data_IF_449837020715
#
_entry.id   IF_449837020715
#
_cell.length_a   1.000
_cell.length_b   1.000
_cell.length_c   1.000
_cell.angle_alpha   90.00
_cell.angle_beta   90.00
_cell.angle_gamma   90.00
#
_symmetry.space_group_name_H-M   'P 1'
#
loop_
_entity.id
_entity.type
_entity.pdbx_description
1 polymer ?
#
# COMPACT_ATOMS: atom_id res chain seq x y z
N UNK A 1 22.08 -20.17 4.13
CA UNK A 1 21.37 -21.15 2.79
C UNK A 1 20.52 -21.70 3.29
N UNK A 2 19.87 -22.21 2.41
CA UNK A 2 19.02 -22.96 2.18
C UNK A 2 19.51 -24.42 2.35
N UNK A 3 18.99 -25.61 3.11
CA UNK A 3 19.04 -27.01 3.44
C UNK A 3 17.63 -27.81 3.59
N UNK A 4 18.25 -28.66 3.00
CA UNK A 4 17.30 -30.28 3.66
C UNK A 4 17.89 -30.77 5.00
N UNK A 5 16.39 -30.77 5.64
CA UNK A 5 16.67 -31.49 6.95
C UNK A 5 16.28 -32.78 7.09
N UNK A 6 16.78 -33.33 8.31
CA UNK A 6 16.56 -34.99 8.19
C UNK A 6 15.23 -35.27 8.13
N UNK A 7 13.98 -35.04 8.18
CA UNK A 7 12.17 -35.17 8.31
C UNK A 7 12.27 -34.56 6.65
N UNK A 8 13.40 -34.48 5.85
CA UNK A 8 12.88 -33.84 4.07
C UNK A 8 12.33 -32.30 4.23
N UNK A 9 12.05 -32.04 5.03
CA UNK A 9 11.60 -30.66 5.09
C UNK A 9 12.66 -30.28 4.31
N UNK A 10 12.27 -28.26 3.81
CA UNK A 10 13.26 -28.08 3.68
C UNK A 10 13.15 -26.40 3.94
N UNK A 11 14.54 -25.72 4.58
CA UNK A 11 14.24 -24.90 5.63
C UNK A 11 15.08 -23.53 4.40
N UNK A 12 14.33 -22.57 4.30
CA UNK A 12 14.54 -21.41 3.71
C UNK A 12 14.73 -20.34 4.78
N UNK A 13 15.68 -19.78 5.33
CA UNK A 13 16.41 -18.46 6.07
C UNK A 13 15.37 -17.61 6.20
N UNK A 14 15.16 -17.05 4.62
CA UNK A 14 14.21 -16.07 4.40
C UNK A 14 13.00 -16.76 3.56
N UNK A 15 11.58 -15.66 4.47
CA UNK A 15 10.31 -15.72 4.06
C UNK A 15 9.84 -14.37 2.84
N UNK A 16 8.95 -14.48 1.53
CA UNK A 16 8.64 -13.52 1.02
C UNK A 16 7.25 -13.63 0.97
N UNK A 17 7.45 -12.33 1.00
CA UNK A 17 5.74 -11.57 1.25
C UNK A 17 5.56 -10.76 -0.05
N UNK A 18 4.25 -11.15 -0.66
CA UNK A 18 3.80 -10.59 -1.61
C UNK A 18 2.21 -9.56 -1.53
N UNK A 19 1.89 -8.69 -2.07
CA UNK A 19 0.77 -8.01 -1.93
C UNK A 19 0.19 -7.75 -3.52
N UNK A 20 -0.71 -8.29 -3.88
CA UNK A 20 -1.49 -8.67 -5.17
C UNK A 20 -2.97 -8.48 -5.41
N UNK A 21 -3.40 -7.67 -6.38
CA UNK A 21 -4.72 -7.81 -6.62
C UNK A 21 -5.47 -8.65 -7.76
N UNK A 22 -4.40 -9.71 -8.31
CA UNK A 22 -4.79 -10.49 -9.30
C UNK A 22 -4.29 -11.85 -9.35
N UNK A 23 -5.35 -12.56 -9.27
CA UNK A 23 -4.90 -14.00 -9.62
C UNK A 23 -3.81 -14.65 -10.14
N UNK A 24 -3.50 -14.60 -11.60
CA UNK A 24 -2.34 -14.71 -12.37
C UNK A 24 -0.85 -14.19 -11.40
N UNK A 25 -1.03 -13.34 -11.06
CA UNK A 25 -0.07 -12.76 -10.11
C UNK A 25 0.41 -13.39 -8.88
N UNK A 26 -0.75 -13.81 -8.06
CA UNK A 26 -0.80 -14.12 -7.29
C UNK A 26 -0.14 -15.92 -7.53
N UNK A 27 -0.86 -16.66 -8.48
CA UNK A 27 -0.58 -17.81 -8.70
C UNK A 27 0.91 -18.00 -9.65
N UNK A 28 1.46 -17.10 -9.76
CA UNK A 28 3.41 -17.06 -10.32
C UNK A 28 3.90 -17.02 -8.50
N UNK A 29 3.14 -16.53 -8.07
CA UNK A 29 4.33 -15.83 -6.60
C UNK A 29 4.27 -16.93 -5.86
N UNK A 30 3.29 -18.02 -5.73
CA UNK A 30 2.42 -19.12 -5.33
C UNK A 30 2.97 -20.63 -5.65
N UNK A 31 3.84 -20.41 -6.87
CA UNK A 31 4.47 -21.17 -7.68
C UNK A 31 5.94 -21.19 -7.54
N UNK A 32 6.74 -22.59 -7.90
CA UNK A 32 7.78 -22.48 -7.65
C UNK A 32 8.63 -21.33 -9.14
N UNK A 33 9.94 -20.61 -8.48
CA UNK A 33 10.29 -19.74 -10.01
C UNK A 33 10.60 -20.09 -10.67
N UNK A 34 10.71 -19.87 -11.86
CA UNK A 34 10.95 -20.75 -13.46
C UNK A 34 12.61 -20.48 -13.46
N UNK A 35 12.78 -22.20 -13.79
CA UNK A 35 13.95 -22.72 -14.29
C UNK A 35 14.97 -21.61 -14.90
N UNK A 36 14.61 -20.90 -15.48
CA UNK A 36 15.50 -20.01 -16.36
C UNK A 36 15.86 -18.69 -15.25
N UNK A 37 15.29 -18.47 -14.21
CA UNK A 37 15.58 -17.19 -13.53
C UNK A 37 16.60 -18.19 -12.42
N UNK A 38 16.12 -19.22 -11.93
CA UNK A 38 17.04 -19.94 -11.10
C UNK A 38 18.57 -20.41 -11.95
N UNK A 39 18.62 -20.63 -13.38
CA UNK A 39 19.59 -20.67 -13.95
C UNK A 39 20.45 -19.35 -14.27
N UNK A 40 20.03 -18.18 -14.12
CA UNK A 40 20.93 -17.00 -14.72
C UNK A 40 20.87 -16.60 -13.26
N UNK A 41 20.34 -17.10 -11.98
CA UNK A 41 21.46 -16.72 -10.71
C UNK A 41 22.53 -17.52 -9.93
N UNK A 42 22.23 -18.61 -10.29
CA UNK A 42 23.49 -19.58 -10.46
C UNK A 42 24.67 -18.92 -10.99
N UNK A 43 24.60 -18.83 -12.23
CA UNK A 43 25.66 -17.72 -13.79
C UNK A 43 26.09 -16.66 -13.12
N UNK A 44 25.32 -16.03 -12.43
CA UNK A 44 26.11 -14.72 -11.86
C UNK A 44 26.46 -14.76 -9.85
N UNK A 45 26.36 -16.21 -9.62
CA UNK A 45 27.10 -16.76 -8.32
C UNK A 45 25.80 -15.96 -7.10
N UNK A 46 24.71 -16.03 -7.62
CA UNK A 46 23.95 -15.23 -6.37
C UNK A 46 22.99 -16.05 -5.80
N UNK A 47 22.91 -17.77 -6.10
CA UNK A 47 22.81 -18.99 -5.90
C UNK A 47 23.67 -20.12 -6.05
N UNK A 48 23.84 -21.09 -5.05
CA UNK A 48 24.70 -21.97 -5.38
C UNK A 48 23.67 -23.16 -6.18
N UNK A 49 23.69 -23.89 -6.68
CA UNK A 49 23.56 -25.26 -7.66
C UNK A 49 22.25 -25.99 -6.25
N UNK A 50 22.75 -26.10 -5.82
CA UNK A 50 22.01 -27.18 -4.81
C UNK A 50 20.92 -25.99 -4.04
N UNK A 51 21.03 -25.03 -3.52
CA UNK A 51 20.18 -24.07 -3.33
C UNK A 51 19.19 -23.23 -4.57
N UNK A 52 19.52 -23.54 -5.82
CA UNK A 52 18.55 -23.73 -6.91
C UNK A 52 17.73 -24.85 -6.99
N UNK A 53 18.52 -25.49 -6.45
CA UNK A 53 17.41 -26.92 -6.75
C UNK A 53 16.40 -27.26 -5.35
N UNK A 54 16.78 -26.81 -4.38
CA UNK A 54 15.75 -26.82 -3.49
C UNK A 54 15.02 -25.73 -3.59
N UNK A 55 15.33 -24.54 -4.32
CA UNK A 55 14.23 -23.25 -4.22
C UNK A 55 13.58 -23.67 -5.71
N UNK A 56 13.67 -24.53 -7.03
CA UNK A 56 12.99 -24.95 -7.55
C UNK A 56 11.44 -25.79 -6.95
N UNK A 57 11.59 -26.05 -5.55
CA UNK A 57 10.84 -27.18 -5.14
C UNK A 57 9.52 -26.23 -4.39
N UNK A 58 10.04 -24.71 -3.97
CA UNK A 58 9.64 -23.73 -2.98
C UNK A 58 8.55 -22.60 -3.56
N UNK A 59 7.47 -21.91 -2.94
CA UNK A 59 7.14 -20.74 -3.86
C UNK A 59 8.07 -19.88 -3.87
N UNK A 60 7.89 -18.67 -4.40
CA UNK A 60 8.69 -17.77 -4.68
C UNK A 60 8.45 -16.97 -3.74
N UNK A 61 7.43 -17.03 -2.76
CA UNK A 61 6.75 -16.25 -1.64
C UNK A 61 5.17 -17.27 -1.05
N UNK A 62 5.57 -17.45 0.61
CA UNK A 62 5.37 -17.82 1.37
C UNK A 62 3.92 -17.15 1.71
N UNK A 63 3.67 -16.09 1.83
CA UNK A 63 3.09 -15.11 2.50
C UNK A 63 1.94 -14.10 1.11
N UNK A 64 1.00 -14.36 0.76
CA UNK A 64 0.36 -13.40 0.05
C UNK A 64 -0.61 -12.56 0.50
N UNK A 65 -0.49 -11.65 0.27
CA UNK A 65 -2.00 -10.48 0.38
C UNK A 65 -2.58 -9.78 -0.58
N UNK A 66 -3.98 -10.44 -0.30
CA UNK A 66 -5.00 -9.80 -1.29
C UNK A 66 -5.18 -8.50 -1.23
N UNK A 67 -4.55 -7.75 -2.07
CA UNK A 67 -4.71 -6.42 -2.24
C UNK A 67 -6.07 -5.49 -2.44
N UNK A 68 -7.01 -5.51 -1.66
CA UNK A 68 -8.08 -4.59 -2.27
C UNK A 68 -8.06 -3.48 -2.41
N UNK A 69 -9.46 -2.38 -1.80
CA UNK A 69 -9.37 -0.84 -1.69
C UNK A 69 -8.30 -0.39 -0.78
N UNK A 70 -7.12 0.04 -1.44
CA UNK A 70 -6.31 1.07 -0.19
C UNK A 70 -5.79 1.98 -1.11
N UNK A 71 -4.75 2.66 0.30
CA UNK A 71 -4.04 3.75 -0.34
C UNK A 71 -3.29 3.59 -1.08
N UNK A 72 -2.62 4.77 -2.25
CA UNK A 72 -1.50 4.59 -3.08
C UNK A 72 -1.85 3.93 -4.12
N UNK A 73 -0.97 3.12 -5.02
CA UNK A 73 -1.01 1.98 -5.85
C UNK A 73 -2.10 1.03 -5.30
N UNK A 74 -3.74 1.07 -6.08
CA UNK A 74 -4.85 -0.15 -6.00
C UNK A 74 -5.41 -0.25 -7.20
N UNK A 75 -5.96 -1.65 -7.52
CA UNK A 75 -6.92 -1.86 -8.72
C UNK A 75 -8.51 -1.56 -7.72
N UNK A 76 -8.58 -1.05 -6.61
CA UNK A 76 -9.95 -1.44 -5.81
C UNK A 76 -11.02 -2.02 -5.98
N UNK A 77 -10.20 -3.68 -5.74
CA UNK A 77 -10.90 -4.84 -5.69
C UNK A 77 -11.41 -4.97 -4.53
N UNK A 78 -13.05 -5.07 -4.50
CA UNK A 78 -13.77 -5.46 -2.95
C UNK A 78 -12.97 -6.93 -2.67
N UNK A 79 -12.69 -6.65 -1.18
CA UNK A 79 -11.89 -7.70 -0.41
C UNK A 79 -12.78 -8.57 -0.51
N UNK A 80 -14.17 -8.88 -0.24
CA UNK A 80 -14.86 -10.40 -0.31
C UNK A 80 -15.02 -10.57 -1.75
N UNK A 81 -14.62 -10.44 -2.86
CA UNK A 81 -14.23 -11.49 -3.82
C UNK A 81 -13.18 -12.00 -3.85
N UNK A 82 -12.36 -10.90 -3.64
CA UNK A 82 -10.70 -11.28 -4.07
C UNK A 82 -10.35 -12.37 -3.07
N UNK A 83 -10.32 -11.86 -1.60
CA UNK A 83 -9.75 -12.84 -0.67
C UNK A 83 -10.41 -14.47 -1.01
N UNK A 84 -11.29 -14.70 -0.99
CA UNK A 84 -11.82 -16.58 -1.31
C UNK A 84 -11.30 -16.96 -2.38
N UNK A 85 -11.03 -16.43 -3.06
CA UNK A 85 -10.06 -16.97 -4.90
C UNK A 85 -8.91 -16.82 -4.15
N UNK A 86 -7.67 -16.28 -3.74
CA UNK A 86 -7.31 -16.17 -3.57
C UNK A 86 -6.65 -17.62 -2.59
N UNK A 87 -7.26 -17.46 -1.80
CA UNK A 87 -7.83 -18.70 -0.54
C UNK A 87 -7.83 -19.98 -0.92
N UNK A 88 -8.80 -20.02 -2.25
CA UNK A 88 -8.79 -21.31 -3.18
C UNK A 88 -7.70 -21.88 -3.72
N UNK A 89 -6.74 -20.39 -4.83
CA UNK A 89 -5.78 -20.49 -5.49
C UNK A 89 -4.93 -21.34 -4.23
N UNK A 90 -4.35 -20.66 -3.51
CA UNK A 90 -3.38 -20.84 -2.10
C UNK A 90 -4.05 -22.51 -2.20
N UNK A 91 -5.02 -23.05 -1.97
CA UNK A 91 -5.40 -24.65 -1.45
C UNK A 91 -4.95 -25.51 -2.58
N UNK A 92 -5.68 -25.16 -3.58
CA UNK A 92 -5.12 -25.68 -4.60
C UNK A 92 -3.32 -25.75 -5.21
N UNK A 93 -2.61 -24.82 -5.14
CA UNK A 93 -1.24 -24.61 -5.17
C UNK A 93 -0.14 -25.49 -4.56
N UNK A 94 -0.89 -25.13 -3.04
CA UNK A 94 -0.23 -26.06 -1.94
C UNK A 94 -0.59 -27.43 -1.50
N UNK A 95 -1.48 -28.33 -2.60
CA UNK A 95 -2.22 -29.50 -3.01
C UNK A 95 -1.04 -29.71 -3.97
N UNK A 96 -0.96 -29.17 -5.51
CA UNK A 96 -0.19 -29.30 -6.31
C UNK A 96 1.39 -29.35 -6.69
N UNK A 97 1.81 -28.67 -5.30
CA UNK A 97 3.06 -29.15 -5.38
C UNK A 97 3.62 -29.38 -4.30
N UNK A 98 2.86 -29.89 -3.23
CA UNK A 98 3.34 -30.79 -2.22
C UNK A 98 3.79 -30.07 -0.88
N UNK A 99 3.67 -28.69 -0.88
CA UNK A 99 4.59 -28.20 0.03
C UNK A 99 4.19 -28.02 1.78
N UNK A 100 3.48 -28.68 2.11
CA UNK A 100 3.00 -29.46 3.16
C UNK A 100 3.94 -30.63 3.91
N UNK A 101 4.31 -31.27 2.33
CA UNK A 101 5.71 -32.43 2.50
C UNK A 101 6.83 -32.10 3.20
N UNK A 102 7.15 -30.45 1.87
CA UNK A 102 8.35 -29.80 2.30
C UNK A 102 8.64 -28.86 3.69
N UNK A 103 7.89 -29.10 4.50
CA UNK A 103 7.13 -27.73 5.77
C UNK A 103 7.14 -26.72 5.37
N UNK A 104 6.34 -26.63 4.38
CA UNK A 104 6.23 -24.56 3.86
C UNK A 104 4.57 -24.87 4.03
N UNK A 105 4.49 -23.69 4.51
CA UNK A 105 2.79 -23.42 4.09
C UNK A 105 2.17 -22.24 3.60
N UNK A 106 1.42 -22.08 3.11
CA UNK A 106 1.42 -21.18 2.24
C UNK A 106 0.09 -20.21 2.72
N UNK A 107 0.48 -18.96 3.23
CA UNK A 107 -0.60 -18.19 4.12
C UNK A 107 -1.24 -16.40 3.20
N UNK A 108 -2.30 -16.82 3.21
CA UNK A 108 -3.30 -15.83 2.22
C UNK A 108 -3.94 -14.71 3.24
N UNK A 109 -3.25 -13.20 3.28
CA UNK A 109 -3.34 -12.23 4.10
C UNK A 109 -4.85 -11.54 3.70
N UNK A 110 -5.03 -10.84 4.49
CA UNK A 110 -6.35 -9.15 3.75
C UNK A 110 -5.80 -8.40 3.94
N UNK A 111 -5.56 -7.23 2.67
CA UNK A 111 -5.18 -5.51 2.93
C UNK A 111 -5.77 -4.96 1.99
N UNK A 112 -5.91 -3.88 2.21
CA UNK A 112 -7.19 -2.61 1.83
C UNK A 112 -8.61 -3.06 3.06
N UNK A 113 -8.95 -1.65 3.13
CA UNK A 113 -10.68 -1.89 3.70
C UNK A 113 -10.33 -1.89 4.69
N UNK A 114 -9.46 -2.98 5.60
CA UNK A 114 -9.44 -2.66 7.42
C UNK A 114 -8.89 -1.91 7.96
N UNK A 115 -10.02 -1.59 9.03
CA UNK A 115 -9.51 -0.04 9.77
C UNK A 115 -10.52 -0.11 10.92
N UNK A 116 -11.07 -1.09 11.54
CA UNK A 116 -11.61 -1.37 12.57
C UNK A 116 -11.98 -3.13 13.41
N UNK A 117 -12.53 -3.55 14.62
CA UNK A 117 -12.58 -4.89 14.32
C UNK A 117 -13.39 -5.22 13.67
N UNK A 118 -14.18 -4.94 13.16
CA UNK A 118 -15.61 -5.62 12.37
C UNK A 118 -15.08 -5.97 10.84
N UNK A 119 -14.10 -5.03 10.22
CA UNK A 119 -13.61 -5.38 9.45
C UNK A 119 -12.43 -6.53 9.24
N UNK A 120 -11.66 -6.03 10.63
CA UNK A 120 -10.81 -7.39 10.76
C UNK A 120 -11.59 -8.62 10.81
N UNK A 121 -12.02 -9.00 11.92
CA UNK A 121 -13.38 -10.43 11.85
C UNK A 121 -13.61 -10.73 10.62
N UNK A 122 -14.23 -9.88 9.93
CA UNK A 122 -14.64 -10.10 8.19
C UNK A 122 -13.59 -10.70 7.36
N UNK A 123 -12.51 -10.43 7.26
CA UNK A 123 -11.25 -10.82 6.82
C UNK A 123 -11.04 -12.42 7.00
N UNK A 124 -11.01 -12.08 8.38
CA UNK A 124 -10.84 -13.71 8.64
C UNK A 124 -11.61 -14.82 8.77
N UNK A 125 -13.31 -14.23 8.78
CA UNK A 125 -14.24 -15.53 8.24
C UNK A 125 -14.14 -15.57 7.11
N UNK A 126 -13.77 -14.72 5.93
CA UNK A 126 -12.90 -14.77 4.52
C UNK A 126 -12.27 -15.83 4.11
N UNK A 127 -11.39 -15.79 5.26
CA UNK A 127 -10.43 -17.55 5.37
C UNK A 127 -9.01 -16.72 5.56
N UNK A 128 -8.89 -15.36 5.46
CA UNK A 128 -7.45 -14.91 5.69
C UNK A 128 -6.90 -15.57 7.06
N UNK A 129 -5.56 -15.69 6.67
CA UNK A 129 -4.65 -15.84 7.82
C UNK A 129 -3.85 -15.00 8.94
N UNK A 130 -3.64 -14.07 7.89
CA UNK A 130 -3.32 -12.25 8.80
C UNK A 130 -4.15 -11.02 8.18
N UNK A 131 -4.15 -9.95 8.43
CA UNK A 131 -4.53 -8.69 8.17
C UNK A 131 -3.12 -8.00 7.85
N UNK A 132 -3.05 -7.03 7.20
CA UNK A 132 -2.25 -5.80 6.55
C UNK A 132 -3.03 -4.58 6.99
N UNK A 133 -2.51 -3.42 7.34
CA UNK A 133 -3.13 -2.64 7.85
C UNK A 133 -2.21 -1.23 7.14
N UNK A 134 -2.22 -0.27 6.54
CA UNK A 134 -1.43 0.63 5.95
C UNK A 134 -2.34 1.84 6.34
N UNK A 135 -2.57 2.59 5.53
CA UNK A 135 -3.67 3.89 5.92
C UNK A 135 -3.54 4.30 7.37
N UNK A 136 -4.28 3.53 8.25
CA UNK A 136 -4.21 4.10 9.50
C UNK A 136 -3.18 3.88 10.61
N UNK A 137 -1.94 3.05 9.98
CA UNK A 137 -0.40 3.33 10.16
C UNK A 137 -0.17 4.61 10.30
N UNK A 138 -0.19 4.85 9.32
CA UNK A 138 0.35 6.45 9.01
C UNK A 138 -0.35 7.83 9.97
N UNK A 139 -1.30 7.61 11.11
CA UNK A 139 -1.40 8.19 12.22
C UNK A 139 -0.70 7.44 13.31
N UNK A 140 -0.29 6.53 13.48
CA UNK A 140 0.91 6.54 14.58
C UNK A 140 1.73 7.14 14.98
N UNK A 141 2.45 7.14 15.87
CA UNK A 141 3.24 7.79 16.85
C UNK A 141 4.58 7.43 16.19
N UNK A 142 4.83 6.12 15.69
CA UNK A 142 5.88 5.77 14.87
C UNK A 142 5.98 6.21 13.44
N UNK A 143 5.01 6.44 13.10
CA UNK A 143 4.75 6.74 11.40
C UNK A 143 6.09 8.10 10.88
N UNK A 144 6.76 7.54 10.29
CA UNK A 144 8.24 8.18 9.30
C UNK A 144 7.21 9.07 8.92
N UNK A 145 6.26 9.94 8.99
CA UNK A 145 5.38 11.03 8.78
C UNK A 145 5.27 12.43 9.45
N UNK A 146 4.87 13.76 8.63
CA UNK A 146 5.18 15.02 9.81
C UNK A 146 3.37 14.54 10.54
N UNK A 147 3.76 15.70 11.40
CA UNK A 147 2.57 15.57 12.73
C UNK A 147 1.15 16.27 11.81
N UNK A 148 1.90 17.51 10.80
CA UNK A 148 0.92 18.45 9.85
C UNK A 148 0.00 16.72 9.06
N UNK A 149 0.57 16.26 8.47
CA UNK A 149 0.24 14.28 7.91
C UNK A 149 -0.87 14.07 8.59
N UNK A 150 -0.27 13.60 9.65
CA UNK A 150 -0.67 12.85 10.71
C UNK A 150 -2.23 13.55 11.38
N UNK A 151 -2.49 14.82 11.28
CA UNK A 151 -3.62 15.78 11.97
C UNK A 151 -4.32 15.55 10.55
N UNK A 152 -4.15 15.66 9.53
CA UNK A 152 -5.14 15.29 8.02
C UNK A 152 -5.63 14.61 8.06
N UNK A 153 -5.24 13.34 8.33
CA UNK A 153 -5.30 12.05 8.23
C UNK A 153 -6.41 11.86 9.28
N UNK A 154 -6.22 11.87 10.66
CA UNK A 154 -7.60 11.91 11.64
C UNK A 154 -8.77 12.51 11.28
N UNK A 155 -8.69 13.69 10.38
CA UNK A 155 -9.90 13.84 10.16
C UNK A 155 -10.39 13.54 9.16
N UNK A 156 -9.88 12.27 7.74
CA UNK A 156 -10.47 11.52 7.55
C UNK A 156 -11.73 10.76 7.43
N UNK A 157 -12.93 11.33 6.84
CA UNK A 157 -13.95 10.27 6.50
C UNK A 157 -13.52 9.34 5.48
N UNK A 158 -14.28 8.02 4.93
CA UNK A 158 -14.43 7.51 4.61
C UNK A 158 -14.54 7.80 2.57
N UNK A 159 -15.44 9.10 2.28
CA UNK A 159 -15.47 9.65 1.61
C UNK A 159 -14.46 10.96 0.79
N UNK A 160 -13.40 10.62 1.90
CA UNK A 160 -12.49 11.89 1.43
C UNK A 160 -11.26 10.90 1.25
N UNK A 161 -10.72 9.81 0.04
CA UNK A 161 -10.56 9.66 -0.87
C UNK A 161 -10.58 9.92 -1.98
N UNK A 162 -9.30 9.73 -3.24
CA UNK A 162 -10.08 10.20 -4.47
C UNK A 162 -8.76 9.68 -5.37
N UNK A 163 -8.58 9.17 -6.43
CA UNK A 163 -8.06 8.30 -7.53
C UNK A 163 -7.48 9.94 -8.06
N UNK A 164 -5.72 9.91 -8.14
CA UNK A 164 -4.83 10.50 -8.99
C UNK A 164 -3.98 9.95 -9.47
N UNK A 165 -3.08 11.25 -10.47
CA UNK A 165 -2.09 10.59 -11.49
C UNK A 165 -1.02 10.15 -10.21
N UNK A 166 -0.42 8.91 -10.60
CA UNK A 166 0.51 8.63 -10.08
C UNK A 166 2.22 9.26 -10.66
N UNK A 167 3.20 9.49 -9.97
CA UNK A 167 4.63 10.06 -10.41
C UNK A 167 5.29 8.98 -11.21
N UNK A 168 5.45 7.34 -10.43
CA UNK A 168 5.97 6.62 -11.54
C UNK A 168 5.72 6.08 -12.49
N UNK A 169 4.28 6.07 -12.76
CA UNK A 169 3.96 5.88 -14.15
C UNK A 169 2.60 6.60 -14.47
N UNK A 170 3.18 7.83 -14.46
CA UNK A 170 2.63 9.50 -14.87
C UNK A 170 2.29 8.95 -15.90
N UNK A 171 3.27 8.77 -17.22
CA UNK A 171 2.80 8.81 -19.25
C UNK A 171 1.69 7.57 -19.23
N UNK A 172 1.80 6.52 -18.64
CA UNK A 172 1.15 5.29 -18.73
C UNK A 172 -0.18 5.87 -18.09
N UNK A 173 -0.81 7.06 -17.64
CA UNK A 173 -2.04 7.31 -16.85
C UNK A 173 -2.22 5.96 -15.46
N UNK A 174 -1.41 5.68 -14.64
CA UNK A 174 -1.85 5.15 -13.55
C UNK A 174 -1.98 5.88 -12.37
N UNK A 175 -2.68 5.36 -11.60
CA UNK A 175 -3.47 6.19 -10.70
C UNK A 175 -3.10 5.82 -9.06
N UNK A 176 -3.02 6.41 -8.18
CA UNK A 176 -2.98 6.24 -7.03
C UNK A 176 -3.91 6.49 -5.98
N UNK A 177 -4.74 6.20 -5.16
CA UNK A 177 -5.62 6.61 -4.19
C UNK A 177 -4.74 7.62 -2.84
N UNK A 178 -5.25 8.38 -2.90
CA UNK A 178 -5.12 9.78 -1.79
C UNK A 178 -6.23 10.04 -0.89
N UNK A 179 -5.55 11.32 0.19
CA UNK A 179 -6.37 11.91 0.86
C UNK A 179 -7.08 13.14 -0.13
N UNK A 180 -8.09 13.43 -0.19
CA UNK A 180 -8.75 14.67 -0.47
C UNK A 180 -8.95 15.75 0.02
N UNK A 181 -9.02 15.45 1.66
CA UNK A 181 -9.36 16.56 2.56
C UNK A 181 -8.12 17.50 2.89
N UNK A 182 -8.31 18.59 2.63
CA UNK A 182 -7.24 19.79 2.69
C UNK A 182 -5.97 19.93 1.91
N UNK A 183 -6.66 18.93 1.05
CA UNK A 183 -5.27 18.79 -0.19
C UNK A 183 -6.07 19.33 -1.53
N UNK A 184 -5.39 20.38 -2.59
CA UNK A 184 -5.77 20.33 -3.43
C UNK A 184 -4.55 19.34 -5.07
N UNK A 185 -4.37 18.45 -4.47
CA UNK A 185 -3.24 18.07 -4.92
C UNK A 185 -3.65 16.80 -6.14
N UNK A 186 -5.01 16.26 -5.67
CA UNK A 186 -5.60 15.28 -6.78
C UNK A 186 -6.30 16.19 -7.67
N UNK A 187 -6.52 17.31 -8.23
CA UNK A 187 -7.32 18.44 -8.53
C UNK A 187 -5.56 18.89 -9.74
N UNK A 188 -4.66 19.44 -8.84
CA UNK A 188 -3.57 19.49 -9.59
C UNK A 188 -2.72 18.52 -10.39
N UNK A 189 -2.70 17.75 -10.03
CA UNK A 189 -2.32 16.19 -10.64
C UNK A 189 -3.21 15.83 -11.78
N UNK A 190 -4.53 15.69 -11.81
CA UNK A 190 -5.27 15.89 -12.86
C UNK A 190 -5.09 16.60 -13.68
N UNK A 191 -4.64 17.66 -13.65
CA UNK A 191 -4.67 18.82 -14.48
C UNK A 191 -3.13 18.52 -15.39
N UNK A 192 -2.21 18.26 -14.84
CA UNK A 192 -1.06 17.84 -15.17
C UNK A 192 -1.04 17.13 -15.84
N UNK A 193 -1.96 15.73 -16.26
CA UNK A 193 -2.03 14.77 -16.54
C UNK A 193 -2.64 15.67 -17.89
N UNK A 194 -3.75 15.92 -17.92
CA UNK A 194 -4.59 16.88 -18.91
C UNK A 194 -3.51 17.40 -20.06
N UNK A 195 -2.57 18.42 -18.89
CA UNK A 195 -1.84 19.36 -20.00
C UNK A 195 -0.50 18.36 -21.01
N UNK A 196 -0.24 17.13 -20.04
CA UNK A 196 0.51 16.29 -20.27
C UNK A 196 0.41 15.47 -22.22
N UNK A 197 -1.36 15.40 -21.75
CA UNK A 197 -2.12 14.63 -22.92
C UNK A 197 -2.10 15.42 -24.34
N UNK A 198 -2.36 16.74 -23.75
CA UNK A 198 -2.43 17.89 -24.55
C UNK A 198 -1.63 18.32 -25.49
N UNK A 199 -0.91 18.51 -25.11
CA UNK A 199 0.46 19.09 -25.57
C UNK A 199 1.54 18.17 -25.68
N UNK A 200 2.66 18.71 -26.77
CA UNK A 200 3.46 17.80 -27.40
C UNK A 200 5.16 18.36 -26.66
N UNK A 201 5.22 19.49 -26.19
CA UNK A 201 6.13 19.85 -24.79
C UNK A 201 5.68 20.56 -23.97
N UNK A 202 7.02 21.37 -22.99
CA UNK A 202 6.81 22.40 -22.30
C UNK A 202 6.46 23.88 -23.12
N UNK A 203 7.05 24.11 -24.41
CA UNK A 203 7.44 25.24 -25.35
C UNK A 203 5.69 25.49 -25.75
N UNK A 204 5.02 23.89 -26.40
CA UNK A 204 4.06 24.25 -26.73
C UNK A 204 2.67 24.47 -26.00
N UNK A 205 3.07 24.62 -24.56
CA UNK A 205 1.96 24.93 -23.27
C UNK A 205 1.37 26.60 -23.82
N UNK A 206 0.22 26.68 -24.38
CA UNK A 206 -0.36 28.09 -24.30
C UNK A 206 0.26 29.39 -22.98
N UNK A 207 0.68 30.54 -23.55
CA UNK A 207 0.82 31.23 -22.52
C UNK A 207 -0.02 31.42 -21.19
N UNK A 208 -1.56 31.69 -21.47
CA UNK A 208 -2.83 31.58 -20.83
C UNK A 208 -2.59 30.25 -19.67
N UNK A 209 -2.47 29.52 -20.18
CA UNK A 209 -2.53 27.84 -19.64
C UNK A 209 -1.39 27.99 -18.55
N UNK A 210 0.01 28.21 -19.25
CA UNK A 210 1.44 28.53 -18.71
C UNK A 210 1.12 29.07 -17.57
N UNK A 211 0.74 30.31 -17.46
CA UNK A 211 0.30 31.05 -16.50
C UNK A 211 -0.45 30.68 -15.07
N UNK A 212 -0.94 29.44 -15.93
CA UNK A 212 -1.94 29.16 -14.68
C UNK A 212 -1.18 28.25 -13.87
N UNK A 213 -0.48 27.40 -14.52
CA UNK A 213 0.31 26.16 -14.15
C UNK A 213 1.69 26.86 -13.65
N UNK A 214 2.41 27.91 -13.21
CA UNK A 214 3.10 28.13 -13.09
C UNK A 214 3.13 29.17 -11.64
N UNK A 215 1.64 30.02 -11.64
CA UNK A 215 1.46 30.26 -10.44
C UNK A 215 0.32 29.55 -9.71
N UNK A 216 -0.29 28.37 -9.68
CA UNK A 216 -1.55 27.59 -8.65
C UNK A 216 -0.68 26.90 -8.32
N UNK A 217 0.56 25.65 -9.33
CA UNK A 217 0.55 24.83 -8.94
C UNK A 217 2.30 24.86 -8.47
N UNK A 218 2.96 25.25 -9.64
CA UNK A 218 4.46 25.15 -9.79
C UNK A 218 4.78 26.34 -8.77
N UNK A 219 4.39 27.60 -8.51
CA UNK A 219 4.46 28.87 -8.07
C UNK A 219 6.06 29.23 -8.09
N UNK A 220 6.60 28.84 -9.56
CA UNK A 220 7.66 29.01 -10.16
C UNK A 220 7.54 28.70 -11.81
N UNK A 221 8.18 29.60 -12.53
CA UNK A 221 8.11 29.65 -13.95
C UNK A 221 8.67 28.15 -14.47
N UNK A 222 8.16 27.57 -15.64
CA UNK A 222 8.24 26.30 -16.18
C UNK A 222 10.14 26.04 -16.18
N UNK A 223 10.60 27.29 -16.40
CA UNK A 223 12.24 27.29 -17.20
C UNK A 223 13.00 26.70 -15.33
N UNK A 224 12.47 27.42 -14.37
CA UNK A 224 12.87 26.99 -13.11
C UNK A 224 12.87 25.46 -13.05
N UNK A 225 11.28 24.89 -12.92
CA UNK A 225 10.93 23.66 -12.94
C UNK A 225 11.76 23.10 -13.82
N UNK A 226 12.21 23.20 -14.79
CA UNK A 226 12.87 22.13 -15.80
C UNK A 226 14.28 22.17 -15.16
N UNK A 227 15.28 23.63 -14.63
CA UNK A 227 16.16 23.96 -14.27
C UNK A 227 16.60 23.01 -13.09
N UNK A 228 15.48 23.03 -12.12
CA UNK A 228 15.74 22.00 -10.58
C UNK A 228 15.88 20.59 -11.00
N UNK A 229 14.82 20.21 -12.09
CA UNK A 229 14.50 18.68 -12.35
C UNK A 229 15.85 17.99 -12.69
N UNK A 230 16.30 19.07 -14.10
CA UNK A 230 17.51 18.68 -14.80
C UNK A 230 18.44 18.44 -13.68
N UNK A 231 19.08 19.25 -12.96
CA UNK A 231 20.02 19.22 -11.91
C UNK A 231 19.40 17.93 -11.05
N UNK A 232 18.24 17.43 -10.69
CA UNK A 232 18.04 16.21 -10.22
C UNK A 232 18.47 14.68 -11.12
N UNK A 233 18.37 15.04 -12.16
CA UNK A 233 18.52 13.85 -12.99
C UNK A 233 20.21 13.46 -13.82
N UNK A 234 20.16 15.35 -13.59
CA UNK A 234 21.91 14.65 -13.68
C UNK A 234 22.75 13.97 -12.77
N UNK A 235 22.16 13.95 -11.50
CA UNK A 235 22.94 12.99 -10.39
C UNK A 235 22.71 11.68 -10.39
N UNK A 236 21.50 11.64 -10.41
CA UNK A 236 20.37 10.28 -10.35
C UNK A 236 20.78 9.38 -11.85
N UNK A 237 20.48 9.62 -13.08
CA UNK A 237 20.20 9.28 -14.59
C UNK A 237 20.54 10.00 -15.19
N UNK A 238 21.84 10.47 -15.95
CA UNK A 238 21.69 11.36 -16.87
C UNK A 238 21.30 11.55 -18.16
N UNK A 239 20.91 9.80 -18.78
CA UNK A 239 20.34 9.23 -19.91
C UNK A 239 19.04 10.01 -19.64
N UNK A 240 18.46 10.13 -18.56
CA UNK A 240 16.88 10.75 -18.78
C UNK A 240 17.05 12.35 -19.83
N UNK A 241 18.34 12.81 -19.41
CA UNK A 241 18.30 14.62 -20.02
C UNK A 241 18.88 14.24 -21.31
N UNK A 242 20.09 13.25 -21.92
CA UNK A 242 19.85 13.05 -23.37
C UNK A 242 18.67 12.30 -23.64
N UNK A 243 18.05 11.93 -23.31
CA UNK A 243 16.33 11.55 -23.42
C UNK A 243 15.38 12.60 -23.74
N UNK A 244 15.41 13.38 -22.68
CA UNK A 244 14.67 14.88 -22.49
C UNK A 244 15.27 16.17 -23.76
N UNK A 245 16.30 16.03 -24.33
CA UNK A 245 16.90 17.14 -25.43
C UNK A 245 16.13 16.31 -26.18
N UNK A 246 15.75 15.51 -27.03
CA UNK A 246 15.08 14.99 -27.80
C UNK A 246 13.76 14.88 -28.30
N UNK A 247 13.38 14.57 -26.78
CA UNK A 247 11.57 14.38 -26.67
C UNK A 247 11.29 15.27 -25.73
N UNK A 248 10.22 16.39 -26.04
CA UNK A 248 9.64 17.66 -25.35
C UNK A 248 8.51 17.12 -24.53
N UNK A 249 8.23 15.90 -24.98
CA UNK A 249 7.14 14.69 -24.08
C UNK A 249 7.68 14.64 -23.10
N UNK A 250 8.68 13.73 -22.76
CA UNK A 250 9.54 13.59 -22.23
C UNK A 250 10.20 13.87 -21.21
N UNK A 251 10.73 15.63 -21.21
CA UNK A 251 11.08 16.65 -21.12
C UNK A 251 9.97 17.03 -19.94
N UNK A 252 8.45 17.40 -20.38
CA UNK A 252 7.66 17.43 -19.86
C UNK A 252 7.11 16.66 -18.69
N UNK A 253 7.17 15.42 -19.34
CA UNK A 253 6.44 14.12 -18.33
C UNK A 253 7.38 14.58 -17.20
N UNK A 254 8.77 15.14 -17.21
CA UNK A 254 9.89 14.57 -15.57
C UNK A 254 9.85 16.07 -15.17
N UNK A 255 9.66 17.00 -15.37
CA UNK A 255 9.02 18.42 -15.20
C UNK A 255 7.77 18.04 -14.23
N UNK A 256 6.44 17.30 -14.96
CA UNK A 256 5.12 17.51 -14.02
C UNK A 256 5.75 16.16 -12.98
N UNK A 257 6.49 15.29 -13.40
CA UNK A 257 7.07 14.24 -12.07
C UNK A 257 7.21 14.13 -10.74
N UNK A 258 8.63 15.85 -11.18
CA UNK A 258 8.75 16.56 -10.23
C UNK A 258 7.75 16.94 -9.31
N UNK A 259 6.79 17.49 -9.32
CA UNK A 259 5.68 18.19 -9.08
C UNK A 259 5.24 17.34 -7.87
N UNK A 260 4.43 15.84 -8.74
CA UNK A 260 4.26 14.97 -8.13
C UNK A 260 4.79 14.34 -6.77
N UNK A 261 6.20 14.24 -7.06
CA UNK A 261 7.26 13.58 -5.92
C UNK A 261 7.67 14.57 -4.66
N UNK A 262 7.60 15.26 -5.24
CA UNK A 262 7.65 17.05 -4.39
C UNK A 262 6.53 16.82 -3.50
N UNK A 263 5.06 16.40 -4.19
CA UNK A 263 4.13 16.84 -2.99
C UNK A 263 3.86 15.61 -1.85
N UNK A 264 4.77 14.43 -2.00
CA UNK A 264 4.84 13.13 -1.50
C UNK A 264 5.61 13.96 -0.08
N UNK A 265 6.77 14.26 -0.51
CA UNK A 265 7.75 14.89 0.09
C UNK A 265 7.40 16.18 1.26
N UNK A 266 7.06 16.78 0.69
CA UNK A 266 6.36 18.02 1.94
C UNK A 266 5.52 17.43 2.27
N UNK A 267 4.52 16.53 2.08
CA UNK A 267 3.57 16.00 3.01
C UNK A 267 4.50 15.37 4.17
N UNK A 268 5.39 14.54 3.93
CA UNK A 268 6.66 13.73 4.98
C UNK A 268 7.41 14.67 5.67
N UNK A 269 7.51 15.62 5.15
CA UNK A 269 8.40 16.77 5.67
C UNK A 269 7.58 17.85 7.02
N UNK A 270 6.44 18.19 6.41
CA UNK A 270 5.89 18.89 7.10
C UNK A 270 6.08 20.22 6.67
N UNK A 271 6.19 20.71 5.86
CA UNK A 271 6.52 21.70 4.89
C UNK A 271 4.95 22.41 4.70
N UNK A 272 4.57 23.81 5.80
CA UNK A 272 3.79 24.18 5.72
C UNK A 272 3.25 25.11 4.73
N UNK A 273 3.68 25.61 4.16
CA UNK A 273 3.52 26.87 2.80
C UNK A 273 3.07 25.78 1.52
N UNK A 274 3.52 24.53 1.79
CA UNK A 274 2.95 23.24 0.71
C UNK A 274 1.77 22.37 1.08
N UNK A 275 1.14 22.60 2.13
CA UNK A 275 -0.16 22.22 2.79
C UNK A 275 -1.20 21.63 1.84
N UNK A 276 -1.23 22.56 1.16
CA UNK A 276 -2.42 22.63 0.10
C UNK A 276 -1.89 21.41 -1.10
N UNK A 277 -0.39 21.02 -1.67
CA UNK A 277 0.07 20.09 -2.46
C UNK A 277 0.18 18.85 -1.83
N UNK A 278 -0.02 18.39 -0.26
CA UNK A 278 0.07 17.12 -0.09
C UNK A 278 -0.26 16.35 -0.49
N UNK A 279 0.30 15.24 -1.39
CA UNK A 279 0.45 13.76 -1.61
C UNK A 279 0.41 13.24 -0.68
N UNK A 280 -1.02 12.55 -0.12
CA UNK A 280 -0.80 11.45 1.14
C UNK A 280 -1.72 10.22 0.44
N UNK A 281 -1.25 9.36 0.72
CA UNK A 281 -1.80 8.12 0.27
C UNK A 281 -2.49 7.47 1.41
N UNK A 282 -4.11 7.70 1.23
CA UNK A 282 -4.94 6.71 2.07
C UNK A 282 -5.88 6.53 1.44
N UNK A 283 -6.33 4.77 1.87
CA UNK A 283 -7.78 4.36 1.67
C UNK A 283 -8.67 4.37 2.26
N UNK A 284 -10.04 4.45 2.24
CA UNK A 284 -11.60 4.08 2.71
C UNK A 284 -11.25 3.86 4.34
N UNK A 285 -9.93 2.75 4.57
CA UNK A 285 -9.88 2.18 5.83
C UNK A 285 -9.71 3.29 7.15
N UNK A 286 -9.39 4.59 6.79
CA UNK A 286 -8.63 5.97 7.35
C UNK A 286 -10.06 6.66 8.06
N UNK A 287 -10.46 5.89 6.92
CA UNK A 287 -12.26 7.13 7.48
C UNK A 287 -12.88 6.09 8.69
N UNK A 288 -12.92 4.43 8.10
CA UNK A 288 -13.35 3.44 8.94
C UNK A 288 -12.96 3.45 10.59
N UNK A 289 -11.54 3.71 10.41
CA UNK A 289 -10.54 3.87 12.17
C UNK A 289 -10.82 5.12 12.66
N UNK A 290 -11.14 6.17 11.78
CA UNK A 290 -11.13 7.48 12.10
C UNK A 290 -12.76 7.37 13.38
N UNK A 291 -13.54 6.61 12.50
CA UNK A 291 -15.37 6.89 13.01
C UNK A 291 -15.03 5.67 14.61
N UNK A 292 -14.41 4.78 14.03
CA UNK A 292 -14.68 3.77 15.79
C UNK A 292 -13.63 4.13 16.37
N UNK A 293 -12.33 5.08 16.40
CA UNK A 293 -11.42 5.58 17.38
C UNK A 293 -12.23 6.71 18.04
N UNK A 294 -13.48 7.85 17.64
CA UNK A 294 -14.56 8.53 18.23
C UNK A 294 -14.53 8.33 19.61
N UNK A 295 -14.55 8.84 20.04
CA UNK A 295 -14.72 8.75 21.61
C UNK A 295 -14.43 7.96 22.52
N UNK A 296 -13.29 7.40 22.21
CA UNK A 296 -12.49 6.48 22.72
C UNK A 296 -10.65 7.17 23.15
N UNK A 297 -9.70 6.38 24.44
CA UNK A 297 -8.93 6.79 24.25
C UNK A 297 -7.20 6.97 22.72
N UNK A 298 -7.97 6.16 21.55
CA UNK A 298 -7.61 6.17 20.16
C UNK A 298 -7.85 7.33 19.53
N UNK A 299 -9.01 8.28 20.04
CA UNK A 299 -10.19 9.38 19.09
C UNK A 299 -7.80 10.09 18.94
N UNK A 300 -7.07 10.30 20.34
CA UNK A 300 -6.47 11.26 20.33
C UNK A 300 -5.08 10.63 19.58
N UNK A 301 -4.16 11.45 18.91
CA UNK A 301 -2.95 10.95 17.79
C UNK A 301 -2.13 10.73 19.11
N UNK A 302 -1.67 11.47 20.11
CA UNK A 302 -0.53 10.93 21.53
C UNK A 302 -1.05 9.51 21.77
N UNK A 303 -2.11 8.78 21.51
CA UNK A 303 -2.40 7.36 21.84
C UNK A 303 -2.14 6.08 20.92
N UNK A 304 -1.94 6.94 19.54
CA UNK A 304 -1.78 5.74 18.60
C UNK A 304 -0.21 5.16 18.85
N UNK A 305 -0.21 4.79 19.20
CA UNK A 305 0.35 3.46 19.37
C UNK A 305 0.74 2.84 18.07
N UNK A 306 1.44 1.92 17.53
CA UNK A 306 1.08 1.39 16.58
C UNK A 306 0.96 -0.38 16.68
N UNK A 307 1.61 -0.72 18.10
CA UNK A 307 0.87 -1.72 18.72
C UNK A 307 -0.25 -2.43 19.05
N UNK A 308 -0.24 -0.80 20.00
CA UNK A 308 -1.58 -0.77 20.48
C UNK A 308 -2.98 -0.53 19.96
N UNK A 309 -2.36 -0.30 18.70
CA UNK A 309 -3.48 -0.18 17.45
C UNK A 309 -3.80 -1.41 17.38
N UNK A 310 -2.50 -2.12 16.56
CA UNK A 310 -3.11 -3.41 16.07
C UNK A 310 -3.22 -4.36 17.05
N UNK A 311 -3.35 -4.23 18.43
CA UNK A 311 -4.18 -5.29 19.91
C UNK A 311 -5.38 -4.53 19.70
N UNK A 312 -5.67 -3.67 19.45
CA UNK A 312 -7.00 -3.00 19.78
C UNK A 312 -7.81 -4.03 18.61
N UNK A 313 -7.52 -3.95 17.98
CA UNK A 313 -7.90 -4.26 16.26
C UNK A 313 -8.05 -6.26 16.54
N UNK A 314 -7.22 -6.63 17.08
CA UNK A 314 -7.26 -7.98 17.05
C UNK A 314 -8.43 -8.03 18.47
N UNK A 315 -7.97 -7.92 19.40
CA UNK A 315 -8.54 -8.08 20.46
C UNK A 315 -10.62 -7.98 20.31
N UNK A 316 -10.36 -6.65 19.78
CA UNK A 316 -11.97 -6.48 19.68
C UNK A 316 -12.34 -7.89 18.34
N UNK A 317 -11.77 -7.69 17.52
CA UNK A 317 -12.02 -8.93 16.25
C UNK A 317 -12.33 -10.38 17.20
N UNK A 318 -11.67 -10.60 17.87
CA UNK A 318 -11.27 -12.36 18.98
C UNK A 318 -12.87 -11.75 19.77
N UNK A 319 -13.11 -10.86 20.25
CA UNK A 319 -14.50 -11.09 20.89
C UNK A 319 -15.75 -10.49 20.37
N UNK A 320 -15.25 -10.16 19.50
CA UNK A 320 -16.79 -10.25 18.29
C UNK A 320 -17.01 -11.28 17.93
N UNK A 321 -16.45 -12.24 17.35
CA UNK A 321 -15.65 -13.57 16.93
C UNK A 321 -16.71 -14.83 17.84
N UNK A 322 -16.16 -14.04 19.10
CA UNK A 322 -16.60 -14.87 20.53
C UNK A 322 -18.14 -15.17 20.66
N UNK A 323 -18.33 -13.60 20.52
CA UNK A 323 -19.78 -13.31 21.32
C UNK A 323 -20.75 -14.04 19.88
N UNK A 324 -20.63 -13.61 18.69
CA UNK A 324 -21.16 -14.44 17.58
C UNK A 324 -21.30 -16.08 17.86
N UNK A 325 -20.52 -16.67 18.06
CA UNK A 325 -20.65 -17.88 18.17
C UNK A 325 -21.19 -18.19 19.70
N UNK A 326 -21.55 -17.36 20.55
CA UNK A 326 -22.13 -17.60 21.98
C UNK A 326 -23.58 -17.54 21.41
N UNK A 327 -23.74 -16.51 20.87
CA UNK A 327 -25.54 -16.22 20.24
C UNK A 327 -25.88 -17.35 18.94
N UNK A 328 -25.31 -17.98 18.43
CA UNK A 328 -25.48 -19.05 17.34
C UNK A 328 -25.62 -20.06 18.29
N UNK A 329 -25.25 -20.33 19.90
CA UNK A 329 -25.69 -20.76 20.27
C UNK A 329 -27.03 -20.78 21.37
N UNK A 330 -27.77 -19.54 21.13
CA UNK A 330 -28.77 -18.98 22.21
C UNK A 330 -28.47 -18.09 23.49
N UNK A 331 -26.92 -17.94 23.70
CA UNK A 331 -26.54 -16.88 24.59
C UNK A 331 -26.91 -15.83 24.63
N UNK A 332 -27.54 -15.13 25.20
CA UNK A 332 -27.56 -13.59 25.05
C UNK A 332 -26.02 -13.00 25.07
N UNK A 333 -26.01 -12.22 24.24
CA UNK A 333 -24.98 -11.32 24.25
C UNK A 333 -25.04 -9.36 23.84
N UNK A 334 -24.11 -8.95 24.12
CA UNK A 334 -24.76 -7.74 24.26
C UNK A 334 -23.99 -7.12 22.69
N UNK A 335 -24.86 -6.00 22.23
CA UNK A 335 -24.81 -4.97 21.05
C UNK A 335 -23.59 -5.15 20.24
N UNK A 336 -23.13 -5.64 19.33
CA UNK A 336 -22.12 -5.72 17.98
C UNK A 336 -20.73 -4.53 18.73
N UNK A 337 -21.90 -3.10 18.24
CA UNK A 337 -21.37 -2.15 18.51
C UNK A 337 -20.51 -2.04 19.62
N UNK A 338 -21.06 -2.25 20.96
CA UNK A 338 -20.65 -2.32 22.46
C UNK A 338 -19.22 -3.05 22.42
N UNK A 339 -19.03 -4.64 21.88
CA UNK A 339 -18.20 -5.35 21.99
C UNK A 339 -17.21 -5.24 21.36
N UNK A 340 -17.08 -3.59 19.97
CA UNK A 340 -15.94 -3.40 19.33
C UNK A 340 -15.46 -2.55 19.58
N UNK A 341 -15.40 -1.78 20.77
CA UNK A 341 -14.76 -0.83 21.40
C UNK A 341 -13.58 -1.01 21.25
N UNK A 342 -12.58 -0.44 21.57
CA UNK A 342 -11.50 -0.70 21.97
C UNK A 342 -11.25 -0.87 23.62
N UNK A 343 -10.49 -2.10 23.98
CA UNK A 343 -10.14 -2.05 25.39
C UNK A 343 -9.25 -1.26 25.64
N UNK A 344 -9.38 -0.91 27.38
CA UNK A 344 -8.80 0.02 27.77
C UNK A 344 -6.77 -0.17 27.64
N UNK A 345 -6.40 0.65 27.42
CA UNK A 345 -5.02 0.39 27.33
C UNK A 345 -4.52 -0.64 27.95
N UNK A 346 -4.72 -0.15 29.15
CA UNK A 346 -3.96 -0.81 30.33
C UNK A 346 -4.44 -2.65 30.36
N UNK A 347 -5.03 -2.98 29.56
CA UNK A 347 -5.65 -4.34 29.43
C UNK A 347 -5.00 -4.26 28.22
N UNK A 348 -4.84 -3.95 27.45
CA UNK A 348 -4.13 -4.46 25.97
C UNK A 348 -2.32 -4.25 26.10
N UNK A 349 -1.74 -3.76 27.45
CA UNK A 349 -0.26 -3.72 27.53
C UNK A 349 -0.41 -5.28 28.47
N UNK A 350 -1.01 -6.07 28.96
CA UNK A 350 -0.99 -7.47 29.55
C UNK A 350 -0.83 -8.51 28.57
N UNK A 351 -1.45 -7.78 27.24
CA UNK A 351 -1.34 -9.25 26.43
C UNK A 351 -0.03 -9.72 25.79
#
# INVERSE_FOLDING_TARGET
GMRKLPDGSIHAPNSVFAKVSSLDVAAQFMAPPPAAMLKQLVQVGKLTAIEAELAAQLPVAQDITAEADSGGHTDRRPLSVLLPQMVRLRDELAERHGYRRLGVELRVGAGGGIGDPMSARAAFALGADYILTGSINQTSLQAGTSALTRQMLTQASMADVVMAPAADMFEMGVQVQVLKRGSFYAQRARKLYEVYKTYASLEAIPPEERTKLERDIFRQTLEEVWASTAGYWQQRDPKQLEKAALDGKHKMALAFRAYLGLSSRWAQTGQADRKSDYQIWCGPAMGLFNSWATGTWLETLENRDVTLMGLALMQGAAVITRAERLAQCGVAVPALLELSKPAERDVLLRL
#
